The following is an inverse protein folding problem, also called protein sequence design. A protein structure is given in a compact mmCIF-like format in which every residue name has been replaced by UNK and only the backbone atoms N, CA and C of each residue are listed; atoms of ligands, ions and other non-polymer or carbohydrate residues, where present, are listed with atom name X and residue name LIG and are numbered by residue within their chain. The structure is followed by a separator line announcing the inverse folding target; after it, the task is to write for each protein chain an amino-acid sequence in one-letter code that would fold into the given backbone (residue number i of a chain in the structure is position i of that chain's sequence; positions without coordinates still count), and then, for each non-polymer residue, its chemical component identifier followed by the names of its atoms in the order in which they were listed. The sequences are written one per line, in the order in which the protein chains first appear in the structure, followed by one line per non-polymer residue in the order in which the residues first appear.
data_IF_292674488728
#
_entry.id   IF_292674488728
#
_cell.length_a   1.000
_cell.length_b   1.000
_cell.length_c   1.000
_cell.angle_alpha   90.00
_cell.angle_beta   90.00
_cell.angle_gamma   90.00
#
_symmetry.space_group_name_H-M   'P 1'
#
loop_
_entity.id
_entity.type
_entity.pdbx_description
1 polymer ?
#
# COMPACT_ATOMS: atom_id res chain seq x y z
N UNK A 1 20.14 -34.21 -11.60
CA UNK A 1 19.86 -32.98 -10.48
C UNK A 1 21.02 -32.75 -9.77
N UNK A 2 21.29 -31.16 -10.23
CA UNK A 2 22.72 -31.33 -9.11
C UNK A 2 22.35 -30.98 -7.67
N UNK A 3 23.58 -31.96 -7.36
CA UNK A 3 23.29 -31.62 -5.67
C UNK A 3 24.21 -30.37 -5.21
N UNK A 4 24.74 -29.55 -5.53
CA UNK A 4 25.19 -28.13 -5.05
C UNK A 4 24.40 -27.08 -5.12
N UNK A 5 22.92 -27.20 -5.72
CA UNK A 5 22.20 -26.72 -5.54
C UNK A 5 21.10 -26.82 -4.44
N UNK A 6 21.21 -28.01 -3.75
CA UNK A 6 20.35 -28.03 -2.48
C UNK A 6 20.71 -27.09 -1.29
N UNK A 7 22.05 -27.35 -1.31
CA UNK A 7 22.45 -26.60 0.36
C UNK A 7 22.26 -24.87 -0.19
N UNK A 8 22.41 -24.12 -1.23
CA UNK A 8 22.30 -22.90 -1.36
C UNK A 8 20.46 -22.07 -1.50
N UNK A 9 19.76 -23.45 -1.45
CA UNK A 9 17.97 -23.46 -1.25
C UNK A 9 18.08 -23.40 0.40
N UNK A 10 18.59 -24.30 1.13
CA UNK A 10 18.25 -24.29 2.26
C UNK A 10 19.06 -22.84 3.03
N UNK A 11 20.49 -22.39 2.83
CA UNK A 11 20.87 -21.77 3.87
C UNK A 11 19.94 -19.89 3.34
N UNK A 12 19.65 -19.93 1.96
CA UNK A 12 18.89 -19.23 1.87
C UNK A 12 17.26 -18.77 2.35
N UNK A 13 17.02 -19.94 2.66
CA UNK A 13 15.56 -20.83 3.45
C UNK A 13 15.78 -19.45 4.73
N UNK A 14 17.17 -20.69 5.50
CA UNK A 14 17.32 -20.17 6.68
C UNK A 14 17.61 -18.72 6.95
N UNK A 15 18.39 -18.16 5.99
CA UNK A 15 18.51 -16.43 6.37
C UNK A 15 17.29 -15.65 6.04
N UNK A 16 16.23 -16.29 5.43
CA UNK A 16 15.12 -15.82 5.05
C UNK A 16 14.30 -16.00 6.47
N UNK A 17 14.23 -16.82 6.71
CA UNK A 17 13.06 -17.47 8.37
C UNK A 17 13.91 -16.73 9.52
N UNK A 18 15.46 -16.60 9.68
CA UNK A 18 16.21 -15.49 10.48
C UNK A 18 15.69 -13.93 10.17
N UNK A 19 16.11 -13.45 9.17
CA UNK A 19 15.20 -12.16 8.79
C UNK A 19 13.91 -11.78 9.02
N UNK A 20 13.06 -12.85 8.81
CA UNK A 20 11.58 -12.87 9.11
C UNK A 20 11.40 -12.79 10.92
N UNK A 21 12.31 -13.83 11.45
CA UNK A 21 12.15 -13.34 13.04
C UNK A 21 12.40 -12.63 13.60
N UNK A 22 13.70 -11.84 12.84
CA UNK A 22 14.04 -10.35 13.66
C UNK A 22 13.01 -9.05 13.02
N UNK A 23 12.15 -9.28 12.37
CA UNK A 23 11.11 -8.13 11.94
C UNK A 23 10.31 -7.72 13.19
N UNK A 24 10.29 -6.48 13.50
CA UNK A 24 9.39 -6.19 14.37
C UNK A 24 7.77 -6.51 14.20
N UNK A 25 6.93 -6.63 15.40
CA UNK A 25 5.91 -7.28 15.04
C UNK A 25 4.47 -6.01 15.71
N UNK A 26 3.69 -5.91 14.60
CA UNK A 26 2.53 -4.71 14.99
C UNK A 26 1.52 -5.79 15.30
N UNK A 27 0.81 -5.12 16.11
CA UNK A 27 -0.77 -5.91 16.05
C UNK A 27 -1.67 -4.67 15.77
N UNK A 28 -2.38 -5.16 14.49
CA UNK A 28 -3.30 -4.73 13.60
C UNK A 28 -4.88 -5.33 13.94
N UNK A 29 -5.31 -4.28 14.94
CA UNK A 29 -6.90 -4.93 15.05
C UNK A 29 -8.12 -4.19 14.14
N UNK A 30 -9.05 -5.11 13.53
CA UNK A 30 -10.19 -4.68 13.18
C UNK A 30 -11.44 -4.78 13.67
N UNK A 31 -11.47 -2.99 14.06
CA UNK A 31 -12.61 -3.06 14.72
C UNK A 31 -13.93 -3.39 13.99
N UNK A 32 -15.13 -4.22 13.89
CA UNK A 32 -16.66 -4.06 13.26
C UNK A 32 -17.19 -2.84 13.21
N UNK A 33 -17.07 -2.51 13.97
CA UNK A 33 -18.06 -1.07 14.09
C UNK A 33 -18.58 -0.33 12.73
N UNK A 34 -17.78 -0.22 11.79
CA UNK A 34 -18.31 0.26 10.42
C UNK A 34 -18.96 -0.48 9.64
N UNK A 35 -18.61 -1.32 9.37
CA UNK A 35 -19.05 -2.17 8.50
C UNK A 35 -18.66 -4.05 8.78
N UNK A 36 -19.27 -4.34 9.57
CA UNK A 36 -19.09 -5.90 10.67
C UNK A 36 -18.63 -6.77 9.11
N UNK A 37 -19.71 -6.88 8.43
CA UNK A 37 -19.24 -7.83 7.35
C UNK A 37 -18.10 -7.73 6.45
N UNK A 38 -18.05 -6.73 5.64
CA UNK A 38 -16.85 -6.51 4.91
C UNK A 38 -15.69 -6.28 5.51
N UNK A 39 -15.55 -6.01 7.15
CA UNK A 39 -14.56 -6.37 8.00
C UNK A 39 -13.96 -7.08 8.44
N UNK A 40 -15.18 -8.32 8.61
CA UNK A 40 -14.87 -10.00 8.71
C UNK A 40 -14.56 -10.44 7.53
N UNK A 41 -14.94 -10.48 6.51
CA UNK A 41 -14.32 -10.59 5.26
C UNK A 41 -12.83 -10.16 5.40
N UNK A 42 -12.44 -9.10 5.07
CA UNK A 42 -11.17 -9.03 4.98
C UNK A 42 -10.29 -9.04 5.94
N UNK A 43 -10.89 -9.43 7.40
CA UNK A 43 -10.03 -10.19 8.14
C UNK A 43 -9.55 -11.73 8.09
N UNK A 44 -10.36 -12.58 7.42
CA UNK A 44 -10.74 -13.59 6.79
C UNK A 44 -9.58 -14.00 5.97
N UNK A 45 -9.53 -12.95 5.00
CA UNK A 45 -8.73 -13.01 4.05
C UNK A 45 -7.20 -12.98 3.99
N UNK A 46 -6.83 -11.91 5.10
CA UNK A 46 -5.71 -11.79 6.20
C UNK A 46 -5.45 -12.41 6.35
N UNK A 47 -5.86 -13.37 7.15
CA UNK A 47 -5.53 -14.62 8.19
C UNK A 47 -5.73 -15.78 7.58
N UNK A 48 -6.47 -16.11 6.88
CA UNK A 48 -6.37 -17.32 5.49
C UNK A 48 -4.69 -17.88 5.83
N UNK A 49 -4.53 -19.26 5.81
CA UNK A 49 -2.99 -19.99 5.53
C UNK A 49 -2.67 -19.23 4.19
N UNK A 50 -1.17 -19.34 4.26
CA UNK A 50 -0.71 -18.39 3.12
C UNK A 50 -0.60 -19.49 1.76
N UNK A 51 -0.69 -19.35 0.60
CA UNK A 51 -1.12 -20.57 -0.47
C UNK A 51 -0.13 -21.20 -0.70
N UNK A 52 1.46 -20.88 -0.68
CA UNK A 52 2.42 -21.46 -0.43
C UNK A 52 3.63 -22.23 0.73
N UNK A 53 3.05 -21.06 1.97
CA UNK A 53 3.29 -21.68 3.31
C UNK A 53 2.44 -21.49 3.96
N UNK A 54 1.64 -22.59 3.98
CA UNK A 54 0.76 -22.96 4.63
C UNK A 54 0.96 -23.03 6.40
N UNK A 55 1.85 -22.79 7.19
CA UNK A 55 2.13 -22.44 8.44
C UNK A 55 2.10 -21.15 8.64
N UNK A 56 1.80 -19.90 8.06
CA UNK A 56 1.92 -18.63 8.39
C UNK A 56 0.50 -18.04 7.86
N UNK A 57 -0.19 -17.22 8.24
CA UNK A 57 -0.89 -16.35 7.47
C UNK A 57 -0.80 -15.51 6.34
N UNK A 58 -1.61 -15.48 5.45
CA UNK A 58 -1.18 -14.83 3.86
C UNK A 58 -0.87 -13.66 3.84
N UNK A 59 -1.00 -12.30 5.03
CA UNK A 59 -0.46 -11.36 5.18
C UNK A 59 0.03 -11.16 6.76
N UNK A 60 0.85 -12.13 7.25
CA UNK A 60 1.16 -11.75 8.66
C UNK A 60 2.82 -11.55 8.54
N UNK A 61 3.30 -12.05 7.58
CA UNK A 61 5.06 -12.07 7.83
C UNK A 61 5.72 -11.29 6.52
N UNK A 62 6.28 -9.89 6.68
CA UNK A 62 7.38 -8.79 6.13
C UNK A 62 5.96 -8.36 5.11
N UNK A 63 5.04 -7.63 6.37
CA UNK A 63 4.13 -6.96 5.86
C UNK A 63 4.71 -5.34 5.14
N UNK A 64 4.22 -4.23 4.63
CA UNK A 64 4.88 -3.40 4.70
C UNK A 64 4.18 -2.44 5.37
N UNK A 65 4.94 -2.07 6.51
CA UNK A 65 3.68 -0.92 7.53
C UNK A 65 4.52 0.72 7.48
N UNK A 66 4.00 1.57 8.09
CA UNK A 66 4.49 2.46 8.58
C UNK A 66 3.69 2.42 10.10
N UNK A 67 4.80 2.57 10.78
CA UNK A 67 4.06 3.02 12.12
C UNK A 67 3.68 4.62 12.23
N UNK A 68 2.43 4.90 11.96
CA UNK A 68 2.00 6.76 12.07
C UNK A 68 1.88 6.92 13.67
N UNK A 69 1.66 6.03 14.78
CA UNK A 69 2.18 6.68 16.46
C UNK A 69 3.20 7.23 15.86
N UNK A 70 4.39 6.80 15.51
CA UNK A 70 5.79 6.92 16.21
C UNK A 70 5.98 8.52 15.74
N UNK A 71 5.35 9.04 14.65
CA UNK A 71 5.36 10.47 14.47
C UNK A 71 4.31 11.60 15.47
N UNK A 72 3.24 10.84 16.33
CA UNK A 72 3.09 11.96 17.28
C UNK A 72 2.31 13.25 16.65
N UNK A 73 1.43 12.77 16.00
CA UNK A 73 0.85 13.79 15.03
C UNK A 73 1.75 14.55 14.14
N UNK A 74 2.65 14.64 13.94
CA UNK A 74 3.50 15.29 13.79
C UNK A 74 4.20 15.30 11.81
N UNK A 75 3.65 15.36 10.63
CA UNK A 75 3.95 15.04 9.38
C UNK A 75 5.22 15.46 8.96
N UNK A 76 5.89 17.02 9.87
CA UNK A 76 7.03 16.97 9.75
C UNK A 76 8.37 16.47 10.03
N UNK A 77 7.97 16.03 10.84
CA UNK A 77 8.94 14.88 11.58
C UNK A 77 9.09 13.50 10.46
N UNK A 78 8.13 13.03 10.04
CA UNK A 78 7.86 11.44 8.62
C UNK A 78 8.48 12.56 7.59
N UNK A 79 8.17 13.52 6.82
CA UNK A 79 8.78 14.28 6.23
C UNK A 79 10.49 14.45 5.93
N UNK A 80 10.92 14.95 7.09
CA UNK A 80 12.21 14.76 7.27
C UNK A 80 12.62 14.20 7.42
N UNK A 81 12.21 12.56 8.15
CA UNK A 81 13.10 11.14 7.78
C UNK A 81 12.95 10.45 6.04
N UNK A 82 11.87 11.31 5.16
CA UNK A 82 11.35 10.16 3.74
C UNK A 82 12.96 11.66 3.09
N UNK A 83 12.75 12.45 3.65
CA UNK A 83 13.99 13.49 2.80
C UNK A 83 15.36 13.15 2.66
N UNK A 84 15.73 12.78 3.86
CA UNK A 84 17.16 11.48 3.99
C UNK A 84 17.15 10.80 3.31
N UNK A 85 16.28 10.11 2.54
CA UNK A 85 16.06 8.82 1.79
C UNK A 85 17.00 9.77 0.07
N UNK A 86 16.87 11.17 0.32
CA UNK A 86 16.93 11.67 -0.85
C UNK A 86 16.72 11.80 -2.24
N UNK A 87 15.07 11.05 -1.95
CA UNK A 87 14.33 10.45 -3.51
C UNK A 87 12.81 11.08 -3.48
N UNK A 88 11.94 10.62 -2.35
CA UNK A 88 10.37 10.79 -2.02
C UNK A 88 10.44 12.20 -2.42
N UNK A 89 10.79 12.57 -1.22
CA UNK A 89 10.43 13.87 -0.87
C UNK A 89 10.70 15.03 -2.18
N UNK A 90 11.73 14.89 -2.69
CA UNK A 90 11.99 15.99 -3.95
C UNK A 90 11.32 15.82 -5.11
N UNK A 91 10.89 14.01 -5.05
CA UNK A 91 9.74 13.67 -6.54
C UNK A 91 8.71 14.30 -5.82
N UNK A 92 7.60 14.40 -4.97
CA UNK A 92 6.72 15.37 -4.49
C UNK A 92 6.74 16.14 -4.57
N UNK A 93 7.47 16.99 -4.63
CA UNK A 93 7.88 18.16 -4.28
C UNK A 93 7.63 18.91 -5.90
N UNK A 94 8.46 18.13 -7.22
CA UNK A 94 8.51 18.30 -8.43
C UNK A 94 6.95 18.02 -8.84
N UNK A 95 6.36 16.94 -8.48
CA UNK A 95 4.67 16.85 -8.91
C UNK A 95 4.17 18.15 -8.68
N UNK A 96 4.23 18.64 -7.32
CA UNK A 96 3.46 19.95 -7.32
C UNK A 96 3.71 20.94 -8.19
N UNK A 97 4.73 20.95 -8.17
CA UNK A 97 5.62 22.00 -8.89
C UNK A 97 5.05 22.30 -10.41
N UNK A 98 4.57 21.13 -11.05
CA UNK A 98 3.86 20.99 -12.24
C UNK A 98 2.75 20.79 -11.94
N UNK A 99 2.01 21.73 -11.10
CA UNK A 99 0.46 21.74 -10.56
C UNK A 99 -0.60 20.32 -10.16
N UNK A 100 0.26 19.10 -10.06
CA UNK A 100 -0.41 18.13 -9.31
C UNK A 100 -1.04 18.50 -8.13
N UNK A 101 -2.08 18.35 -7.97
CA UNK A 101 -2.82 18.28 -6.54
C UNK A 101 -3.26 16.89 -6.15
N UNK A 102 -3.82 16.85 -4.85
CA UNK A 102 -4.92 15.70 -4.48
C UNK A 102 -6.22 16.21 -4.00
N UNK A 103 -6.92 15.43 -3.85
CA UNK A 103 -8.30 15.45 -3.11
C UNK A 103 -9.31 13.70 -3.33
N UNK A 104 -9.75 13.91 -2.42
CA UNK A 104 -10.90 12.82 -2.11
C UNK A 104 -11.46 12.82 -2.99
N UNK A 105 -12.18 11.46 -3.81
CA UNK A 105 -12.99 11.04 -5.14
C UNK A 105 -14.05 10.15 -4.38
N UNK A 106 -15.12 10.21 -5.55
CA UNK A 106 -16.18 9.47 -5.44
C UNK A 106 -15.49 8.74 -7.17
N UNK A 107 -15.64 7.21 -6.89
CA UNK A 107 -14.62 6.17 -8.09
C UNK A 107 -16.13 6.64 -8.86
N UNK A 108 -17.20 6.70 -8.99
CA UNK A 108 -18.31 6.74 -9.84
C UNK A 108 -17.75 8.18 -10.74
N UNK A 109 -17.65 8.81 -10.07
CA UNK A 109 -17.53 10.15 -11.09
C UNK A 109 -16.45 10.34 -12.18
N UNK A 110 -15.78 9.37 -11.99
CA UNK A 110 -14.94 8.86 -12.55
C UNK A 110 -14.11 7.75 -13.44
N UNK A 111 -14.94 7.08 -13.68
CA UNK A 111 -14.99 5.61 -14.34
C UNK A 111 -14.15 5.72 -15.69
N UNK A 112 -14.65 6.62 -16.78
CA UNK A 112 -13.59 7.04 -17.83
C UNK A 112 -12.49 6.63 -17.72
N UNK A 113 -11.95 8.07 -16.82
CA UNK A 113 -10.57 7.96 -16.38
C UNK A 113 -9.73 6.67 -15.28
N UNK A 114 -10.70 6.53 -14.61
CA UNK A 114 -10.05 4.82 -13.66
C UNK A 114 -9.80 3.86 -14.86
N UNK A 115 -10.72 3.68 -15.23
CA UNK A 115 -10.51 2.59 -16.57
C UNK A 115 -9.42 3.05 -17.79
N UNK A 116 -8.77 4.42 -18.21
CA UNK A 116 -8.00 5.03 -19.00
C UNK A 116 -6.52 4.77 -18.11
N UNK A 117 -6.13 5.15 -17.01
CA UNK A 117 -4.83 4.50 -15.98
C UNK A 117 -5.10 3.18 -15.74
N UNK A 118 -6.31 2.27 -16.02
CA UNK A 118 -5.59 0.70 -15.60
C UNK A 118 -5.67 0.03 -16.84
N UNK A 119 -5.97 0.37 -18.31
CA UNK A 119 -5.47 0.40 -19.68
C UNK A 119 -4.41 0.97 -19.83
N UNK A 120 -3.89 1.73 -19.60
CA UNK A 120 -2.88 2.40 -20.00
C UNK A 120 -1.23 1.72 -19.83
N UNK A 121 -1.29 0.46 -19.18
CA UNK A 121 -0.03 -0.36 -19.22
C UNK A 121 -0.43 -2.01 -19.12
N UNK A 122 0.39 -2.62 -20.28
CA UNK A 122 -0.25 -3.91 -20.18
C UNK A 122 0.08 -5.12 -19.49
N UNK A 123 1.32 -4.15 -18.31
CA UNK A 123 1.69 -5.38 -17.00
C UNK A 123 1.95 -4.34 -16.09
N UNK A 124 2.12 -4.60 -14.89
CA UNK A 124 1.44 -4.60 -13.57
C UNK A 124 2.60 -5.41 -12.38
N UNK A 125 3.59 -4.59 -11.92
CA UNK A 125 4.42 -4.98 -10.52
C UNK A 125 5.37 -6.72 -11.61
N UNK A 126 5.24 -6.58 -13.20
CA UNK A 126 6.54 -7.28 -13.79
C UNK A 126 5.42 -8.69 -14.01
N UNK A 127 3.85 -8.58 -14.10
CA UNK A 127 3.01 -9.70 -14.53
C UNK A 127 1.93 -8.98 -14.92
N UNK A 128 1.16 -10.23 -16.14
CA UNK A 128 0.39 -9.32 -16.97
C UNK A 128 -0.94 -8.82 -16.16
N UNK A 129 -0.92 -7.28 -16.77
CA UNK A 129 -2.32 -6.57 -15.98
C UNK A 129 -3.63 -8.31 -15.49
N UNK A 130 -4.05 -7.53 -14.73
CA UNK A 130 -5.07 -8.64 -14.18
C UNK A 130 -6.13 -8.14 -15.14
N UNK A 131 -7.11 -9.12 -15.92
CA UNK A 131 -8.20 -9.45 -17.36
C UNK A 131 -9.41 -8.11 -16.30
N UNK A 132 -9.77 -8.44 -14.83
CA UNK A 132 -10.50 -7.39 -14.39
C UNK A 132 -10.47 -5.99 -14.28
N UNK A 133 -9.15 -5.52 -14.38
CA UNK A 133 -8.49 -4.10 -14.69
C UNK A 133 -9.06 -3.82 -15.98
N UNK A 134 -8.59 -4.70 -17.46
CA UNK A 134 -9.31 -4.77 -18.85
C UNK A 134 -10.78 -4.34 -18.87
N UNK A 135 -11.33 -4.49 -18.18
CA UNK A 135 -13.07 -4.37 -18.41
C UNK A 135 -13.55 -2.76 -17.56
N UNK A 136 -13.89 -2.09 -18.66
CA UNK A 136 -14.58 -1.04 -17.48
C UNK A 136 -15.56 -1.13 -16.97
N UNK A 137 -15.45 -0.70 -15.50
CA UNK A 137 -16.24 -1.09 -14.17
C UNK A 137 -17.65 -0.19 -14.60
N UNK A 138 -18.59 -0.85 -14.79
CA UNK A 138 -19.79 0.40 -14.60
C UNK A 138 -20.12 1.13 -13.38
N UNK A 139 -20.26 0.28 -11.98
CA UNK A 139 -20.04 0.62 -10.81
C UNK A 139 -19.63 0.23 -9.84
N UNK A 140 -19.03 0.88 -9.04
CA UNK A 140 -17.87 0.57 -8.08
C UNK A 140 -18.60 1.16 -6.45
N UNK A 141 -18.95 -0.10 -5.76
CA UNK A 141 -19.92 -0.11 -4.36
C UNK A 141 -18.12 0.36 -3.47
N UNK A 142 -19.07 1.64 -3.07
CA UNK A 142 -17.92 1.90 -1.80
C UNK A 142 -18.70 1.36 -0.26
N UNK A 143 -18.01 0.85 0.21
CA UNK A 143 -18.48 0.24 1.49
C UNK A 143 -17.86 1.39 2.53
N UNK A 144 -18.45 1.58 3.64
CA UNK A 144 -18.52 2.75 4.65
C UNK A 144 -17.68 2.79 4.99
N UNK A 145 -16.35 2.07 5.20
CA UNK A 145 -15.23 2.04 5.66
C UNK A 145 -14.05 2.30 4.82
N UNK A 146 -14.34 2.63 3.51
CA UNK A 146 -13.78 2.73 2.76
C UNK A 146 -13.46 4.49 2.42
N UNK A 147 -12.15 4.91 2.05
CA UNK A 147 -11.97 6.48 1.01
C UNK A 147 -11.05 5.95 0.03
N UNK A 148 -11.20 6.85 -0.92
CA UNK A 148 -10.26 7.20 -1.89
C UNK A 148 -9.92 8.41 -2.44
N UNK A 149 -8.65 8.51 -3.03
CA UNK A 149 -7.93 9.59 -3.25
C UNK A 149 -7.46 9.32 -4.51
N UNK A 150 -7.61 10.70 -4.81
CA UNK A 150 -7.00 11.02 -6.48
C UNK A 150 -5.91 12.14 -6.43
N UNK A 151 -5.17 12.05 -7.19
CA UNK A 151 -4.49 13.50 -7.86
C UNK A 151 -4.60 13.31 -9.05
N UNK A 152 -4.90 14.73 -9.64
CA UNK A 152 -5.04 15.39 -10.76
C UNK A 152 -4.33 16.24 -11.47
N UNK A 153 -4.22 16.35 -12.82
CA UNK A 153 -2.93 16.98 -13.03
C UNK A 153 -3.62 18.50 -12.82
N UNK A 154 -2.80 19.68 -13.57
CA UNK A 154 -3.12 21.20 -13.97
C UNK A 154 -4.40 21.04 -14.98
N UNK A 155 -4.92 20.26 -15.67
CA UNK A 155 -6.26 20.22 -16.44
C UNK A 155 -6.98 19.64 -15.41
N UNK A 156 -6.62 19.69 -14.71
CA UNK A 156 -8.07 18.78 -14.24
C UNK A 156 -8.47 17.13 -14.26
N UNK A 157 -7.55 16.53 -15.11
CA UNK A 157 -7.62 15.00 -15.66
C UNK A 157 -6.87 14.12 -14.11
N UNK A 158 -7.69 13.02 -14.07
CA UNK A 158 -7.66 12.19 -12.74
C UNK A 158 -6.43 11.25 -13.78
N UNK A 159 -5.40 11.22 -12.97
CA UNK A 159 -3.59 10.63 -13.24
C UNK A 159 -3.34 9.66 -12.33
N UNK A 160 -3.59 9.43 -11.10
CA UNK A 160 -3.54 8.83 -10.05
C UNK A 160 -4.25 8.44 -8.94
N UNK A 161 -4.89 7.17 -8.62
CA UNK A 161 -5.66 6.98 -7.17
C UNK A 161 -5.14 6.17 -6.64
N UNK A 162 -5.34 6.47 -4.97
CA UNK A 162 -5.82 4.96 -4.16
C UNK A 162 -6.80 5.16 -3.05
N UNK A 163 -7.05 3.45 -3.39
CA UNK A 163 -8.57 2.98 -2.55
C UNK A 163 -8.02 2.58 -1.28
N UNK A 164 -8.29 3.01 -0.10
CA UNK A 164 -8.01 2.48 1.32
C UNK A 164 -9.12 2.43 2.04
N UNK A 165 -8.93 0.98 2.83
CA UNK A 165 -9.56 0.65 3.64
C UNK A 165 -9.54 0.91 5.39
N UNK A 166 -10.41 1.23 6.14
CA UNK A 166 -9.93 1.86 7.53
C UNK A 166 -10.44 0.78 8.02
N UNK A 167 -9.95 -0.18 9.07
CA UNK A 167 -10.36 -0.99 9.77
C UNK A 167 -10.17 -1.59 11.45
N UNK A 168 -9.63 -0.15 11.89
CA UNK A 168 -9.67 -0.35 13.13
C UNK A 168 -8.85 1.25 13.89
N UNK A 169 -7.22 0.46 14.34
CA UNK A 169 -6.27 1.32 14.62
C UNK A 169 -5.30 1.23 13.53
N UNK A 170 -5.30 0.68 11.85
CA UNK A 170 -4.82 1.00 10.79
C UNK A 170 -5.69 1.42 9.37
N UNK A 171 -4.92 1.59 8.27
CA UNK A 171 -5.66 1.75 7.03
C UNK A 171 -4.56 0.57 6.42
N UNK A 172 -5.56 0.24 5.25
CA UNK A 172 -4.67 -0.42 4.11
C UNK A 172 -5.16 -0.49 2.75
N UNK A 173 -4.10 -0.19 2.14
CA UNK A 173 -4.06 0.52 0.99
C UNK A 173 -5.13 -1.23 0.30
N UNK A 174 -6.51 -0.63 -0.85
CA UNK A 174 -6.65 -2.08 -1.30
C UNK A 174 -6.57 -1.62 -3.10
N UNK A 175 -6.55 -0.49 -4.01
CA UNK A 175 -6.12 -0.17 -5.09
C UNK A 175 -4.91 0.86 -4.57
N UNK A 176 -3.76 1.30 -5.56
CA UNK A 176 -2.83 1.85 -5.98
C UNK A 176 -2.35 1.89 -7.41
N UNK A 177 -2.74 3.34 -8.06
CA UNK A 177 -2.48 3.13 -9.51
C UNK A 177 -2.03 4.16 -9.72
N UNK A 178 -2.10 4.77 -11.07
CA UNK A 178 -1.36 5.57 -11.98
C UNK A 178 -0.84 5.38 -13.38
N UNK A 179 -0.82 6.35 -14.26
CA UNK A 179 0.33 6.43 -15.60
C UNK A 179 1.57 6.29 -14.78
N UNK A 180 2.27 5.64 -15.68
CA UNK A 180 3.58 5.50 -15.56
C UNK A 180 3.72 6.51 -16.16
N UNK A 181 4.74 8.09 -15.28
CA UNK A 181 4.97 8.58 -15.50
C UNK A 181 6.40 8.94 -14.85
N UNK A 182 7.75 9.68 -15.40
CA UNK A 182 8.49 10.60 -14.02
C UNK A 182 8.33 12.22 -13.37
N UNK A 183 6.87 11.64 -13.23
CA UNK A 183 6.61 13.69 -12.42
C UNK A 183 6.80 13.41 -11.28
N UNK A 184 6.54 12.20 -10.76
CA UNK A 184 6.63 12.08 -8.92
C UNK A 184 5.58 12.20 -8.30
N UNK A 185 4.30 11.58 -9.31
CA UNK A 185 2.74 11.40 -8.60
C UNK A 185 2.36 10.63 -7.30
N UNK A 186 3.01 9.38 -7.89
CA UNK A 186 2.71 8.41 -6.86
C UNK A 186 3.32 8.60 -5.30
N UNK A 187 4.86 9.98 -5.58
CA UNK A 187 4.88 10.08 -4.64
C UNK A 187 4.60 11.20 -3.86
N UNK A 188 3.76 11.84 -4.89
CA UNK A 188 2.98 13.04 -3.89
C UNK A 188 1.61 12.05 -2.92
N UNK A 189 1.02 11.45 -3.82
CA UNK A 189 0.00 10.81 -3.29
C UNK A 189 0.19 9.91 -2.27
N UNK A 190 0.97 9.41 -2.05
CA UNK A 190 1.13 8.42 -0.73
C UNK A 190 2.06 9.43 0.18
N UNK A 191 2.70 10.24 0.10
CA UNK A 191 3.31 11.14 1.07
C UNK A 191 2.08 12.23 1.34
N UNK A 192 1.25 12.78 0.40
CA UNK A 192 0.41 13.41 1.60
C UNK A 192 -0.85 12.62 1.85
N UNK A 193 -1.03 11.10 1.72
CA UNK A 193 -2.01 10.27 2.35
C UNK A 193 -1.41 10.46 3.66
N UNK A 194 -0.02 9.59 3.71
CA UNK A 194 0.16 9.23 5.18
C UNK A 194 0.61 10.58 5.76
N UNK A 195 0.74 12.07 5.52
CA UNK A 195 1.17 13.28 6.57
C UNK A 195 -0.88 13.74 6.73
N UNK A 196 -1.75 13.68 6.12
CA UNK A 196 -3.15 13.77 6.57
C UNK A 196 -3.37 12.48 7.67
N UNK A 197 -2.92 11.39 7.47
CA UNK A 197 -3.01 10.09 8.46
C UNK A 197 -2.49 10.39 9.69
N UNK A 198 -1.27 11.18 10.02
CA UNK A 198 -0.57 11.20 11.03
C UNK A 198 -1.19 12.24 11.63
N UNK A 199 -1.53 13.71 10.82
CA UNK A 199 -2.25 14.89 11.33
C UNK A 199 -3.34 14.45 12.48
N UNK A 200 -4.30 13.56 11.51
CA UNK A 200 -5.62 13.09 12.40
C UNK A 200 -5.49 12.38 13.18
N UNK A 201 -4.31 11.68 13.51
CA UNK A 201 -4.00 10.88 14.84
C UNK A 201 -5.16 9.56 14.57
N UNK A 202 -6.00 9.37 14.13
CA UNK A 202 -7.40 8.11 14.12
C UNK A 202 -6.40 6.75 14.14
N UNK A 203 -5.45 6.58 13.69
CA UNK A 203 -4.93 5.47 13.09
C UNK A 203 -3.05 5.16 13.37
N UNK A 204 -2.77 3.77 14.34
CA UNK A 204 -1.66 3.66 14.40
C UNK A 204 -0.92 3.28 13.19
N UNK A 205 -1.68 2.54 11.98
CA UNK A 205 -0.52 2.05 11.09
C UNK A 205 -1.17 2.61 9.78
N UNK A 206 -0.74 2.43 8.70
CA UNK A 206 -0.44 2.72 7.48
C UNK A 206 0.11 1.17 6.57
N UNK A 207 -1.01 0.16 6.24
CA UNK A 207 -0.11 -0.71 5.45
C UNK A 207 -0.28 -1.07 3.70
N UNK A 208 0.51 -1.14 3.49
CA UNK A 208 0.87 -1.41 1.76
C UNK A 208 1.38 -2.63 1.67
N UNK A 209 0.31 -4.04 1.74
CA UNK A 209 0.40 -5.24 0.86
C UNK A 209 1.78 -5.56 1.44
N UNK A 210 2.47 -6.50 0.69
CA UNK A 210 3.82 -7.31 1.16
C UNK A 210 5.23 -6.42 1.03
N UNK A 211 5.91 -6.63 1.92
CA UNK A 211 7.31 -5.76 1.68
C UNK A 211 8.26 -7.02 1.25
N UNK A 212 8.41 -8.40 1.84
CA UNK A 212 9.41 -8.97 1.20
C UNK A 212 9.05 -9.44 -0.07
N UNK A 213 7.60 -10.32 -0.27
CA UNK A 213 7.26 -10.60 -0.82
C UNK A 213 7.00 -9.58 -2.68
N UNK A 214 7.67 -8.35 -2.34
CA UNK A 214 7.34 -7.63 -3.45
C UNK A 214 8.20 -7.67 -4.32
N UNK A 215 8.19 -7.16 -5.51
CA UNK A 215 9.24 -7.04 -6.55
C UNK A 215 10.15 -6.39 -6.45
N UNK A 216 11.84 -6.06 -6.97
CA UNK A 216 12.64 -5.41 -6.19
C UNK A 216 12.30 -3.84 -6.53
N UNK A 217 12.07 -3.22 -7.51
CA UNK A 217 11.57 -2.08 -7.60
C UNK A 217 10.37 -1.54 -6.95
N UNK A 218 9.42 -2.10 -6.77
CA UNK A 218 8.06 -2.22 -5.81
C UNK A 218 8.58 -1.93 -4.29
N UNK A 219 9.70 -2.85 -3.71
CA UNK A 219 9.94 -3.01 -2.48
C UNK A 219 10.96 -1.88 -2.22
N UNK A 220 11.92 -1.20 -3.28
CA UNK A 220 12.49 0.39 -3.36
C UNK A 220 11.47 1.50 -2.90
N UNK A 221 10.97 1.68 -4.00
CA UNK A 221 9.69 2.88 -3.74
C UNK A 221 9.09 2.84 -2.42
N UNK A 222 8.20 1.52 -1.90
CA UNK A 222 7.91 1.46 -0.64
C UNK A 222 8.69 1.90 0.52
N UNK A 223 10.20 1.48 0.65
CA UNK A 223 11.27 1.87 1.41
C UNK A 223 11.13 3.29 1.23
N UNK A 224 11.56 3.77 0.27
CA UNK A 224 11.38 5.16 -0.24
C UNK A 224 10.14 6.43 0.28
N UNK A 225 9.37 5.52 0.55
CA UNK A 225 8.04 6.26 0.81
C UNK A 225 8.17 6.23 2.50
N UNK A 226 8.66 5.14 3.19
CA UNK A 226 8.98 4.85 4.53
C UNK A 226 8.68 3.72 5.44
N UNK A 227 8.32 2.99 4.11
CA UNK A 227 7.44 1.50 4.92
C UNK A 227 8.48 0.13 5.08
N UNK A 228 8.21 0.11 5.99
CA UNK A 228 9.20 -1.26 6.44
C UNK A 228 8.15 -2.48 6.57
N UNK A 229 9.29 -3.67 6.21
CA UNK A 229 8.72 -5.01 7.06
C UNK A 229 8.83 -5.10 8.23
N UNK A 230 7.40 -5.93 8.62
CA UNK A 230 6.91 -6.10 10.01
C UNK A 230 6.15 -7.74 10.03
N UNK A 231 6.23 -8.12 11.05
CA UNK A 231 5.19 -9.39 11.26
C UNK A 231 3.98 -8.82 11.87
N UNK A 232 3.18 -9.47 11.59
CA UNK A 232 1.66 -8.70 11.88
C UNK A 232 0.60 -9.89 12.57
N UNK A 233 0.06 -9.60 13.66
CA UNK A 233 -0.84 -10.13 14.08
C UNK A 233 -2.14 -9.53 13.96
N UNK A 234 -3.01 -9.90 13.82
CA UNK A 234 -4.47 -9.62 13.44
C UNK A 234 -5.44 -9.64 14.89
N UNK A 235 -6.08 -8.99 15.31
CA UNK A 235 -7.25 -9.31 16.15
C UNK A 235 -8.37 -8.52 15.90
N UNK A 236 -9.55 -9.09 16.08
CA UNK A 236 -10.87 -8.83 15.38
C UNK A 236 -11.64 -8.71 16.46
N UNK A 237 -11.72 -7.52 16.65
CA UNK A 237 -12.76 -6.59 18.11
C UNK A 237 -14.20 -5.97 17.94
#
# INVERSE_FOLDING_TARGET
MDTAQLPRKLMDQARLALQLARLPVATLRFETGRDPEGIRHTHALFTRPHERYKLFGNKTMGIALIDLAAFNGQPAAYLRGVQRSGHAGPQSRKALGRGYHLRGIDRNEHLDELHAIHTSSQERQGRPMDASYLVKTAFYATPPHFECHGVFDATERLVAYCTMGRYGNFVATDQLMGYKNQDGVMYLLLLTIICRLIAAREVDYFLYDTFLGAQPGLRDFKRRVGFRPYRVRYELV
#
